data_IF_845842462623
#
_entry.id   IF_845842462623
#
_cell.length_a   1.000
_cell.length_b   1.000
_cell.length_c   1.000
_cell.angle_alpha   90.00
_cell.angle_beta   90.00
_cell.angle_gamma   90.00
#
_symmetry.space_group_name_H-M   'P 1'
#
loop_
_entity.id
_entity.type
_entity.pdbx_description
1 polymer ?
#
# COMPACT_ATOMS: atom_id res chain seq x y z
N UNK A 1 -5.81 -11.25 22.77
CA UNK A 1 -6.90 -11.00 22.78
C UNK A 1 -7.41 -9.66 22.43
N UNK A 2 -7.23 -8.49 23.21
CA UNK A 2 -7.44 -7.24 23.07
C UNK A 2 -6.34 -6.26 21.31
N UNK A 3 -5.55 -6.88 21.27
CA UNK A 3 -4.52 -6.86 19.98
C UNK A 3 -5.67 -7.52 18.57
N UNK A 4 -6.02 -9.04 18.93
CA UNK A 4 -6.36 -9.91 18.25
C UNK A 4 -7.67 -8.92 17.73
N UNK A 5 -8.50 -8.64 18.67
CA UNK A 5 -10.10 -7.63 18.58
C UNK A 5 -9.81 -6.46 17.20
N UNK A 6 -8.85 -5.85 18.01
CA UNK A 6 -8.50 -4.54 16.92
C UNK A 6 -8.16 -5.11 15.60
N UNK A 7 -7.49 -6.17 15.51
CA UNK A 7 -7.05 -6.29 14.21
C UNK A 7 -8.22 -7.08 13.30
N UNK A 8 -9.41 -7.83 14.12
CA UNK A 8 -10.59 -7.87 13.21
C UNK A 8 -11.49 -6.71 12.95
N UNK A 9 -11.09 -5.24 13.94
CA UNK A 9 -11.92 -4.79 13.45
C UNK A 9 -11.40 -3.81 11.87
N UNK A 10 -9.98 -3.56 12.15
CA UNK A 10 -9.11 -2.97 11.12
C UNK A 10 -9.28 -3.57 9.31
N UNK A 11 -9.41 -5.28 10.01
CA UNK A 11 -10.00 -5.79 8.40
C UNK A 11 -11.38 -6.18 7.95
N UNK A 12 -12.28 -5.75 8.74
CA UNK A 12 -13.98 -5.46 8.78
C UNK A 12 -14.06 -4.01 7.92
N UNK A 13 -13.18 -3.13 8.52
CA UNK A 13 -12.91 -1.63 7.95
C UNK A 13 -12.71 -1.80 6.81
N UNK A 14 -11.60 -2.45 6.43
CA UNK A 14 -10.43 -2.45 4.85
C UNK A 14 -11.57 -3.19 4.46
N UNK A 15 -12.48 -3.85 4.47
CA UNK A 15 -13.42 -4.73 3.43
C UNK A 15 -14.64 -3.91 2.97
N UNK A 16 -14.99 -3.15 4.31
CA UNK A 16 -16.27 -2.14 4.39
C UNK A 16 -16.17 -0.80 3.30
N UNK A 17 -15.16 -0.55 3.81
CA UNK A 17 -14.32 0.93 3.38
C UNK A 17 -14.38 0.81 1.88
N UNK A 18 -13.46 -0.18 1.39
CA UNK A 18 -13.35 -0.60 -0.32
C UNK A 18 -14.48 -0.78 -0.82
N UNK A 19 -15.38 -1.45 0.00
CA UNK A 19 -16.88 -2.04 -1.12
C UNK A 19 -17.80 -1.06 -0.80
N UNK A 20 -17.79 -0.29 0.16
CA UNK A 20 -19.11 1.02 0.07
C UNK A 20 -18.31 2.02 -0.25
N UNK A 21 -17.30 2.32 0.20
CA UNK A 21 -16.59 3.60 0.75
C UNK A 21 -17.18 4.30 2.43
N UNK A 22 -16.28 4.85 2.17
CA UNK A 22 -15.96 5.46 3.66
C UNK A 22 -16.75 6.30 4.39
N UNK A 23 -17.71 7.24 3.44
CA UNK A 23 -19.10 7.93 3.86
C UNK A 23 -20.34 6.61 4.10
N UNK A 24 -20.22 6.03 3.61
CA UNK A 24 -21.38 4.73 3.97
C UNK A 24 -21.34 3.58 4.54
N UNK A 25 -20.21 3.81 5.58
CA UNK A 25 -20.06 2.66 6.46
C UNK A 25 -20.29 3.29 7.87
N UNK A 26 -21.04 2.84 8.57
CA UNK A 26 -21.54 3.05 10.07
C UNK A 26 -20.28 2.02 11.09
N UNK A 27 -20.12 2.96 12.20
CA UNK A 27 -19.68 2.42 13.69
C UNK A 27 -20.76 0.86 13.69
N UNK A 28 -22.08 0.83 13.16
CA UNK A 28 -22.60 -0.44 13.49
C UNK A 28 -22.31 -1.21 12.42
N UNK A 29 -22.27 -1.03 11.50
CA UNK A 29 -22.22 -2.05 10.46
C UNK A 29 -20.93 -2.88 10.64
N UNK A 30 -19.59 -1.72 10.88
CA UNK A 30 -18.11 -2.63 11.44
C UNK A 30 -18.16 -3.52 12.45
N UNK A 31 -18.80 -2.75 13.32
CA UNK A 31 -19.23 -3.60 14.54
C UNK A 31 -20.08 -5.39 14.27
N UNK A 32 -21.15 -5.28 13.03
CA UNK A 32 -21.54 -6.08 12.69
C UNK A 32 -20.62 -7.17 11.33
N UNK A 33 -19.91 -6.57 10.91
CA UNK A 33 -18.77 -7.25 10.02
C UNK A 33 -17.94 -8.15 10.57
N UNK A 34 -17.90 -7.31 11.94
CA UNK A 34 -16.16 -7.78 12.87
C UNK A 34 -17.16 -8.77 13.96
N UNK A 35 -18.52 -9.34 14.09
CA UNK A 35 -19.11 -10.07 14.97
C UNK A 35 -18.56 -9.42 16.39
N UNK A 36 -19.05 -8.33 16.44
CA UNK A 36 -18.71 -7.81 18.06
C UNK A 36 -19.77 -6.69 18.20
N UNK A 37 -20.30 -6.34 19.68
CA UNK A 37 -21.28 -5.25 20.30
C UNK A 37 -20.34 -3.80 19.54
N UNK A 38 -21.35 -3.25 19.37
CA UNK A 38 -21.13 -1.50 19.15
C UNK A 38 -20.03 -0.81 20.41
N UNK A 39 -20.48 -0.92 21.62
CA UNK A 39 -19.45 -0.45 22.81
C UNK A 39 -18.22 -1.34 22.59
N UNK A 40 -17.93 -2.44 21.99
CA UNK A 40 -16.85 -3.09 21.86
C UNK A 40 -15.64 -2.09 20.85
N UNK A 41 -16.69 -2.05 20.08
CA UNK A 41 -15.70 -1.07 18.82
C UNK A 41 -15.06 -0.02 19.38
N UNK A 42 -16.49 0.64 20.44
CA UNK A 42 -16.01 2.31 20.47
C UNK A 42 -14.53 1.75 21.99
N UNK A 43 -14.38 0.44 22.41
CA UNK A 43 -13.28 0.69 23.32
C UNK A 43 -12.31 0.47 22.38
N UNK A 44 -12.02 0.25 20.75
CA UNK A 44 -10.64 0.22 20.23
C UNK A 44 -10.54 1.69 19.67
N UNK A 45 -11.93 2.08 19.18
CA UNK A 45 -11.57 3.30 18.54
C UNK A 45 -12.84 4.20 18.64
N UNK A 46 -12.50 5.82 18.36
CA UNK A 46 -13.20 6.55 19.22
C UNK A 46 -14.55 7.11 17.86
N UNK A 47 -14.00 6.80 16.77
CA UNK A 47 -14.47 7.34 15.76
C UNK A 47 -14.49 6.40 14.36
N UNK A 48 -15.16 6.07 13.04
CA UNK A 48 -14.34 5.50 12.13
C UNK A 48 -13.12 6.33 11.44
N UNK A 49 -13.26 7.15 11.57
CA UNK A 49 -12.14 8.20 10.94
C UNK A 49 -10.97 7.94 12.19
N UNK A 50 -10.82 7.67 13.09
CA UNK A 50 -9.53 7.25 13.70
C UNK A 50 -8.95 5.97 13.11
N UNK A 51 -9.91 4.67 12.80
CA UNK A 51 -10.12 3.44 12.43
C UNK A 51 -9.52 3.99 10.93
N UNK A 52 -9.81 4.62 10.50
CA UNK A 52 -8.69 5.04 8.95
C UNK A 52 -7.97 5.50 9.25
N UNK A 53 -7.52 6.13 10.30
CA UNK A 53 -6.37 6.81 10.29
C UNK A 53 -4.92 5.72 10.84
N UNK A 54 -5.50 4.74 11.66
CA UNK A 54 -4.80 3.49 11.98
C UNK A 54 -4.84 2.71 11.10
N UNK A 55 -5.75 2.42 10.21
CA UNK A 55 -5.55 1.36 8.80
C UNK A 55 -4.53 1.87 7.94
N UNK A 56 -4.67 3.32 7.90
CA UNK A 56 -3.83 3.71 6.84
C UNK A 56 -2.12 4.11 6.75
N UNK A 57 -2.30 4.62 8.39
CA UNK A 57 -0.87 4.61 9.28
C UNK A 57 0.10 3.13 9.18
N UNK A 58 -0.47 1.79 9.56
CA UNK A 58 -0.05 0.75 9.57
C UNK A 58 0.20 0.36 8.61
N UNK A 59 -0.71 0.21 7.58
CA UNK A 59 -0.34 0.05 5.99
C UNK A 59 0.78 0.32 5.41
N UNK A 60 1.15 1.78 5.67
CA UNK A 60 2.65 2.56 5.50
C UNK A 60 3.28 2.54 6.11
N UNK A 61 3.30 2.10 7.16
CA UNK A 61 4.85 1.80 8.09
C UNK A 61 4.79 0.13 7.56
N UNK A 62 4.10 -0.36 7.44
CA UNK A 62 5.08 -1.77 7.18
C UNK A 62 5.59 -2.30 5.90
N UNK A 63 4.69 -1.09 5.03
CA UNK A 63 5.54 -1.09 3.37
C UNK A 63 6.69 -0.06 3.39
N UNK A 64 6.91 0.65 4.45
CA UNK A 64 7.93 1.54 4.24
C UNK A 64 9.53 0.44 5.12
N UNK A 65 8.98 0.01 6.30
CA UNK A 65 9.54 -0.84 7.04
C UNK A 65 10.23 -2.16 6.18
N UNK A 66 9.37 -3.19 5.43
CA UNK A 66 9.47 -4.03 4.41
C UNK A 66 10.46 -3.38 3.42
N UNK A 67 9.70 -2.12 2.47
CA UNK A 67 10.80 -1.80 1.25
C UNK A 67 11.91 -1.60 1.61
N UNK A 68 12.39 -0.87 2.84
CA UNK A 68 13.78 -0.75 3.46
C UNK A 68 14.20 -2.31 3.62
N UNK A 69 13.77 -2.88 3.44
CA UNK A 69 14.91 -4.52 4.31
C UNK A 69 14.41 -4.73 3.09
N UNK A 70 13.61 -4.87 1.53
CA UNK A 70 14.12 -5.02 0.61
C UNK A 70 15.21 -4.54 -0.59
N UNK A 71 15.34 -3.41 0.34
CA UNK A 71 16.37 -2.41 -0.43
C UNK A 71 18.18 -2.78 -0.05
N UNK A 72 17.62 -3.82 1.39
CA UNK A 72 19.35 -4.03 1.80
C UNK A 72 20.42 -5.05 1.22
N UNK A 73 19.66 -5.25 -0.11
CA UNK A 73 20.76 -6.11 -0.87
C UNK A 73 22.16 -5.40 -1.45
N UNK A 74 23.29 -6.34 -1.37
CA UNK A 74 24.07 -5.46 -1.78
C UNK A 74 24.32 -5.51 -3.46
N UNK A 75 23.98 -5.88 -3.99
CA UNK A 75 23.19 -5.68 -5.74
C UNK A 75 22.37 -4.66 -5.38
N UNK A 76 22.45 -3.40 -5.75
CA UNK A 76 21.13 -2.54 -6.03
C UNK A 76 20.11 -2.69 -7.45
N UNK A 77 20.21 -3.47 -8.28
CA UNK A 77 19.75 -4.49 -8.95
C UNK A 77 18.39 -5.38 -8.60
N UNK A 78 18.93 -6.34 -7.32
CA UNK A 78 18.62 -7.05 -7.19
C UNK A 78 17.65 -7.05 -5.76
N UNK A 79 18.18 -5.59 -5.21
CA UNK A 79 17.40 -4.72 -4.29
C UNK A 79 15.64 -3.91 -4.89
N UNK A 80 16.15 -3.73 -6.01
CA UNK A 80 15.16 -2.93 -6.94
C UNK A 80 13.99 -4.00 -7.65
N UNK A 81 14.35 -5.37 -7.60
CA UNK A 81 13.94 -6.90 -8.62
C UNK A 81 12.83 -7.31 -7.08
N UNK A 82 13.67 -7.00 -6.51
CA UNK A 82 13.28 -7.48 -4.60
C UNK A 82 11.68 -6.62 -4.44
N UNK A 83 12.40 -5.39 -4.34
CA UNK A 83 11.26 -3.37 -3.75
C UNK A 83 9.96 -4.12 -5.20
N UNK A 84 9.86 -4.04 -6.89
CA UNK A 84 9.65 -4.35 -7.17
C UNK A 84 7.97 -5.63 -7.18
N UNK A 85 8.62 -6.86 -6.77
CA UNK A 85 8.29 -8.24 -6.57
C UNK A 85 7.41 -8.11 -5.17
N UNK A 86 7.65 -7.62 -4.33
CA UNK A 86 7.42 -6.89 -2.85
C UNK A 86 5.65 -6.13 -3.24
N UNK A 87 6.33 -5.23 -3.78
CA UNK A 87 5.19 -3.93 -4.42
C UNK A 87 4.11 -4.70 -5.01
N UNK A 88 4.53 -5.34 -5.94
CA UNK A 88 3.25 -6.11 -6.83
C UNK A 88 2.73 -7.04 -6.07
N UNK A 89 3.03 -7.79 -5.26
CA UNK A 89 2.71 -8.98 -4.10
C UNK A 89 1.93 -8.34 -3.43
N UNK A 90 2.20 -7.35 -3.16
CA UNK A 90 1.11 -6.36 -2.00
C UNK A 90 -0.28 -5.63 -2.67
N UNK A 91 -0.09 -5.01 -3.77
CA UNK A 91 -0.72 -4.65 -4.71
C UNK A 91 -1.63 -5.56 -4.95
N UNK A 92 -1.76 -7.23 -5.53
CA UNK A 92 -2.33 -8.27 -6.14
C UNK A 92 -3.24 -8.58 -4.43
N UNK A 93 -2.56 -8.53 -3.33
CA UNK A 93 -2.99 -9.17 -2.37
C UNK A 93 -4.20 -7.72 -1.63
N UNK A 94 -3.60 -6.93 -1.70
CA UNK A 94 -4.14 -6.36 -0.87
C UNK A 94 -4.82 -4.76 -1.17
N UNK A 95 -5.70 -4.79 -2.82
CA UNK A 95 -6.30 -4.32 -3.51
C UNK A 95 -7.33 -3.60 -2.86
N UNK A 96 -7.85 -3.96 -1.93
CA UNK A 96 -8.91 -2.65 -1.18
C UNK A 96 -8.04 -1.93 -0.63
N UNK A 97 -6.73 -1.83 0.50
CA UNK A 97 -6.24 -0.88 0.90
C UNK A 97 -5.96 0.23 -0.53
N UNK A 98 -5.36 -0.31 -1.45
CA UNK A 98 -5.16 0.76 -2.47
C UNK A 98 -6.78 1.76 -2.99
N UNK A 99 -7.56 1.30 -3.06
CA UNK A 99 -8.64 1.44 -3.33
C UNK A 99 -8.89 2.94 -2.50
N UNK A 100 -8.91 2.65 -0.45
CA UNK A 100 -9.25 3.41 0.47
C UNK A 100 -7.98 4.35 0.50
N UNK A 101 -7.02 3.95 -0.28
CA UNK A 101 -5.99 5.17 -0.12
C UNK A 101 -6.11 5.92 -1.48
N UNK A 102 -6.25 5.42 -2.61
CA UNK A 102 -6.91 6.36 -3.82
C UNK A 102 -8.12 7.65 -3.53
N UNK A 103 -9.37 6.78 -2.55
CA UNK A 103 -10.19 7.37 -2.85
C UNK A 103 -11.03 8.29 -0.55
N UNK A 104 -10.27 7.76 -0.37
CA UNK A 104 -10.33 8.03 1.85
C UNK A 104 -9.42 8.72 2.14
N UNK A 105 -8.22 9.50 1.34
CA UNK A 105 -7.37 9.95 2.02
C UNK A 105 -7.83 11.43 2.52
N UNK A 106 -8.69 11.73 1.82
CA UNK A 106 -9.48 13.16 2.06
C UNK A 106 -10.49 13.23 3.52
N UNK A 107 -10.50 11.78 4.05
CA UNK A 107 -11.51 11.69 5.27
C UNK A 107 -10.83 11.96 6.60
N UNK A 108 -9.46 11.97 6.36
CA UNK A 108 -8.59 12.28 7.24
C UNK A 108 -8.91 13.11 8.51
N UNK A 109 -8.47 13.32 9.03
CA UNK A 109 -8.11 14.64 10.00
C UNK A 109 -6.68 15.05 9.51
N UNK A 110 -5.91 16.44 9.64
CA UNK A 110 -4.86 16.91 8.98
C UNK A 110 -3.18 16.07 9.25
N UNK A 111 -3.69 16.04 10.67
CA UNK A 111 -1.65 15.09 11.25
C UNK A 111 -2.19 14.08 10.78
N UNK A 112 -3.40 12.75 10.48
CA UNK A 112 -3.02 11.58 10.21
C UNK A 112 -2.59 11.69 8.50
N UNK A 113 -2.85 12.41 7.71
CA UNK A 113 -3.08 12.83 6.56
C UNK A 113 -1.44 12.90 6.29
N UNK A 114 -1.05 14.06 7.13
CA UNK A 114 0.26 14.34 7.17
C UNK A 114 1.40 13.66 7.73
N UNK A 115 1.48 12.78 8.43
CA UNK A 115 1.55 11.16 9.01
C UNK A 115 1.72 10.31 7.48
N UNK A 116 0.54 9.77 6.92
CA UNK A 116 0.29 8.96 6.05
C UNK A 116 1.55 9.27 4.74
N UNK A 117 0.98 10.52 4.35
CA UNK A 117 1.94 11.20 3.30
C UNK A 117 3.41 11.48 3.58
N UNK A 118 4.04 11.56 4.72
CA UNK A 118 5.08 11.31 4.93
C UNK A 118 5.82 10.41 4.92
N UNK A 119 4.88 8.84 5.26
CA UNK A 119 5.08 7.64 5.10
C UNK A 119 5.56 7.12 3.84
N UNK A 120 4.65 7.12 3.13
CA UNK A 120 4.36 7.26 1.30
C UNK A 120 5.78 8.24 0.73
N UNK A 121 5.81 9.13 1.13
CA UNK A 121 7.30 9.52 0.72
C UNK A 121 8.67 8.95 0.70
N UNK A 122 8.71 8.64 2.23
CA UNK A 122 9.48 7.91 2.89
C UNK A 122 10.06 6.77 2.13
N UNK A 123 8.72 6.41 1.75
CA UNK A 123 8.86 4.73 0.64
C UNK A 123 9.41 5.15 -0.59
N UNK A 124 8.73 6.13 -1.10
CA UNK A 124 9.06 5.78 -2.31
C UNK A 124 10.85 6.54 -2.26
N UNK A 125 11.24 7.26 -1.73
CA UNK A 125 12.93 7.85 -1.25
C UNK A 125 13.78 6.26 -1.04
N UNK A 126 13.16 5.41 -0.50
CA UNK A 126 13.71 4.18 -0.66
C UNK A 126 14.03 4.02 -2.15
N UNK A 127 13.31 3.25 -3.07
CA UNK A 127 13.22 3.25 -4.52
C UNK A 127 13.99 4.44 -5.37
N UNK A 128 13.66 5.20 -5.37
CA UNK A 128 14.59 6.11 -5.41
C UNK A 128 16.17 6.12 -5.69
N UNK A 129 16.52 5.94 -4.26
CA UNK A 129 17.67 5.54 -3.82
C UNK A 129 18.56 4.84 -4.48
N UNK A 130 17.69 3.45 -4.46
CA UNK A 130 18.29 1.96 -4.73
C UNK A 130 18.49 1.76 -6.45
N UNK A 131 17.48 2.80 -7.37
CA UNK A 131 17.40 3.51 -8.81
C UNK A 131 18.73 4.11 -8.95
N UNK A 132 19.13 4.75 -8.32
CA UNK A 132 19.99 5.71 -8.09
C UNK A 132 21.34 5.09 -8.09
N UNK A 133 21.16 4.16 -7.09
CA UNK A 133 22.42 3.55 -7.05
C UNK A 133 23.03 2.68 -8.18
N UNK A 134 21.87 2.26 -8.71
CA UNK A 134 21.69 1.52 -10.32
C UNK A 134 22.33 2.66 -11.46
N UNK A 135 22.10 3.14 -12.05
CA UNK A 135 22.13 4.55 -12.57
C UNK A 135 22.60 5.79 -11.91
N UNK A 136 24.22 6.21 -11.43
CA UNK A 136 24.32 7.55 -10.64
C UNK A 136 23.86 8.49 -11.68
N UNK A 137 24.05 8.76 -13.00
CA UNK A 137 23.58 9.86 -14.00
C UNK A 137 22.37 10.15 -13.71
N UNK A 138 21.39 9.54 -13.06
CA UNK A 138 20.23 9.72 -13.33
C UNK A 138 20.31 11.09 -12.29
N UNK A 139 18.95 11.88 -12.60
CA UNK A 139 18.99 13.07 -11.65
C UNK A 139 17.88 12.61 -10.61
N UNK A 140 17.47 12.85 -9.66
CA UNK A 140 16.75 12.84 -8.49
C UNK A 140 15.20 12.89 -9.16
N UNK A 141 14.71 13.80 -9.45
CA UNK A 141 13.32 14.33 -9.93
C UNK A 141 13.30 13.17 -11.29
N UNK A 142 14.35 13.03 -12.36
CA UNK A 142 13.66 11.71 -13.02
C UNK A 142 13.55 10.53 -12.84
N UNK A 143 14.40 10.39 -11.34
CA UNK A 143 14.37 9.25 -10.79
C UNK A 143 12.60 8.58 -10.06
N UNK A 144 12.29 9.82 -9.10
CA UNK A 144 11.15 10.47 -8.51
C UNK A 144 10.02 9.95 -9.36
N UNK A 145 10.24 10.54 -10.69
CA UNK A 145 9.24 10.71 -11.88
C UNK A 145 9.11 9.03 -11.87
N UNK A 146 9.93 8.49 -12.47
CA UNK A 146 9.80 7.09 -12.82
C UNK A 146 9.41 6.33 -12.15
N UNK A 147 9.75 6.41 -10.41
CA UNK A 147 9.38 5.47 -9.12
C UNK A 147 7.61 5.58 -9.57
N UNK A 148 7.49 6.85 -9.18
CA UNK A 148 5.33 7.20 -9.05
C UNK A 148 5.10 6.53 -10.31
N UNK A 149 5.68 6.78 -11.45
CA UNK A 149 4.54 6.12 -12.72
C UNK A 149 4.68 4.84 -12.38
N UNK A 150 5.77 3.57 -11.99
CA UNK A 150 5.92 2.39 -11.66
C UNK A 150 5.10 2.03 -10.66
N UNK A 151 4.49 2.88 -9.60
CA UNK A 151 3.71 2.95 -8.42
C UNK A 151 2.13 2.63 -8.87
N UNK A 152 1.72 3.88 -10.23
CA UNK A 152 0.63 4.06 -10.80
C UNK A 152 0.16 2.68 -11.38
N UNK A 153 1.57 2.68 -12.34
CA UNK A 153 1.57 0.96 -12.72
C UNK A 153 1.08 -0.11 -12.26
N UNK A 154 1.33 -0.17 -10.68
CA UNK A 154 1.21 -1.66 -9.75
C UNK A 154 0.25 -1.06 -9.19
N UNK A 155 -0.25 -0.35 -8.67
CA UNK A 155 -1.62 -0.15 -8.15
C UNK A 155 -2.60 0.37 -8.73
N UNK A 156 -2.57 0.13 -10.04
CA UNK A 156 -3.58 -0.04 -11.01
C UNK A 156 -4.36 -1.37 -11.08
N UNK A 157 -4.10 -2.51 -10.12
CA UNK A 157 -4.72 -4.02 -9.86
C UNK A 157 -6.33 -3.93 -9.24
N UNK A 158 -6.73 -2.75 -8.54
CA UNK A 158 -7.97 -2.67 -8.26
C UNK A 158 -8.79 -2.54 -9.21
N UNK A 159 -8.38 -2.02 -10.21
CA UNK A 159 -9.15 -1.80 -11.29
C UNK A 159 -9.05 -2.43 -12.84
N UNK A 160 -7.85 -2.93 -12.43
CA UNK A 160 -7.55 -4.07 -14.00
C UNK A 160 -7.22 -5.28 -14.11
N UNK A 161 -6.99 -5.81 -12.64
CA UNK A 161 -6.33 -6.90 -12.59
C UNK A 161 -7.79 -8.39 -12.41
N UNK A 162 -7.42 -9.07 -13.78
CA UNK A 162 -8.50 -10.33 -12.96
C UNK A 162 -8.60 -11.64 -12.22
N UNK A 163 -9.10 -11.51 -11.18
CA UNK A 163 -9.01 -12.31 -10.18
C UNK A 163 -8.81 -13.54 -10.76
N UNK A 164 -8.63 -14.12 -11.46
CA UNK A 164 -8.79 -15.56 -12.40
C UNK A 164 -7.00 -16.19 -12.76
N UNK A 165 -6.52 -15.26 -12.79
CA UNK A 165 -4.98 -15.65 -12.89
C UNK A 165 -3.66 -14.60 -12.42
N UNK A 166 -3.89 -14.82 -10.92
CA UNK A 166 -2.92 -13.93 -10.46
C UNK A 166 -0.74 -14.15 -10.77
N UNK A 167 -1.14 -15.48 -10.87
CA UNK A 167 0.72 -15.21 -11.13
C UNK A 167 0.97 -15.31 -12.46
N UNK A 168 -0.15 -15.25 -13.07
CA UNK A 168 0.02 -14.53 -14.90
C UNK A 168 0.37 -13.06 -14.87
N UNK A 169 -0.33 -12.47 -13.90
CA UNK A 169 -1.18 -10.97 -13.78
C UNK A 169 0.40 -10.69 -12.87
N UNK A 170 0.78 -11.49 -11.95
CA UNK A 170 1.99 -11.13 -11.11
C UNK A 170 3.27 -10.92 -12.01
N UNK A 171 3.77 -11.90 -12.87
CA UNK A 171 4.71 -12.08 -14.33
C UNK A 171 4.91 -10.81 -14.81
N UNK A 172 3.39 -10.52 -15.34
CA UNK A 172 3.65 -9.50 -15.79
C UNK A 172 3.80 -7.76 -15.77
N UNK A 173 3.19 -7.76 -14.70
CA UNK A 173 3.35 -6.59 -13.90
C UNK A 173 4.93 -6.15 -13.39
N UNK A 174 5.41 -7.08 -13.11
CA UNK A 174 7.34 -7.14 -12.64
C UNK A 174 7.63 -6.98 -13.79
N UNK A 175 7.10 -7.24 -14.83
CA UNK A 175 8.52 -7.50 -16.21
C UNK A 175 7.72 -6.12 -16.77
N UNK A 176 6.89 -5.37 -16.37
CA UNK A 176 6.06 -4.25 -17.13
C UNK A 176 7.02 -3.07 -16.01
N UNK A 177 7.39 -3.31 -14.79
CA UNK A 177 7.69 -2.70 -13.88
C UNK A 177 8.98 -2.50 -13.83
N UNK A 178 9.47 -3.42 -14.21
CA UNK A 178 11.17 -3.26 -14.29
C UNK A 178 11.45 -2.43 -15.95
N UNK A 179 10.69 -3.16 -16.65
CA UNK A 179 11.05 -2.66 -18.16
C UNK A 179 10.81 -0.67 -18.12
N UNK A 180 9.80 -0.78 -17.70
CA UNK A 180 9.72 0.74 -17.55
C UNK A 180 10.83 1.55 -16.38
N UNK A 181 11.63 1.46 -15.97
CA UNK A 181 12.83 1.40 -15.57
C UNK A 181 13.74 1.27 -16.34
N UNK A 182 14.26 0.80 -17.06
CA UNK A 182 14.81 0.80 -18.21
C UNK A 182 15.81 -0.71 -18.00
N UNK A 183 14.83 -1.37 -16.90
CA UNK A 183 15.91 -2.59 -16.44
C UNK A 183 15.38 -3.81 -16.86
N UNK A 184 15.69 -4.21 -18.20
CA UNK A 184 15.14 -5.33 -19.32
C UNK A 184 15.44 -6.44 -18.45
N UNK A 185 14.66 -8.08 -17.45
CA UNK A 185 15.31 -9.24 -17.37
C UNK A 185 15.06 -9.65 -18.75
N UNK A 186 16.46 -9.94 -18.65
CA UNK A 186 17.11 -11.03 -19.63
C UNK A 186 16.65 -12.12 -19.03
N UNK A 187 15.99 -13.13 -19.87
CA UNK A 187 15.50 -14.57 -18.95
C UNK A 187 16.90 -15.44 -19.52
#
# INVERSE_FOLDING_TARGET
MKAERRLQLVRAASRLFAKRGFRAVSMEDLAAEAGVSGPAVYRHFTSKEALLADLLIDVSEQLLERGRQHATSASPLEALASLVAFHTDFALRDRDLIRIQDHDLANLALEDARTVSRLQRSYLEVWVGVLRRIDPALSESVARTKIQAVFGLLNSTPHSASHRDTEATRAILVTMAMDALGLTLVY
#
